data_IF_121141894973
#
_entry.id   IF_121141894973
#
_cell.length_a   1.000
_cell.length_b   1.000
_cell.length_c   1.000
_cell.angle_alpha   90.00
_cell.angle_beta   90.00
_cell.angle_gamma   90.00
#
_symmetry.space_group_name_H-M   'P 1'
#
loop_
_entity.id
_entity.type
_entity.pdbx_description
1 polymer ?
#
# COMPACT_ATOMS: atom_id res chain seq x y z
N UNK A 1 -32.10 3.70 -27.26
CA UNK A 1 -32.02 3.84 -25.60
C UNK A 1 -30.30 3.43 -26.00
N UNK A 2 -29.53 5.04 -25.34
CA UNK A 2 -27.75 4.82 -25.38
C UNK A 2 -27.41 4.21 -24.62
N UNK A 3 -27.50 2.70 -23.99
CA UNK A 3 -26.53 2.24 -22.96
C UNK A 3 -25.43 2.56 -23.17
N UNK A 4 -24.73 3.75 -22.82
CA UNK A 4 -23.51 4.04 -22.77
C UNK A 4 -22.65 3.25 -21.29
N UNK A 5 -21.87 2.50 -21.26
CA UNK A 5 -21.33 2.01 -19.81
C UNK A 5 -21.09 2.92 -19.21
N UNK A 6 -21.96 3.13 -17.78
CA UNK A 6 -21.10 4.31 -17.08
C UNK A 6 -19.71 3.90 -16.72
N UNK A 7 -18.73 4.65 -16.99
CA UNK A 7 -17.19 4.20 -16.50
C UNK A 7 -17.51 4.42 -15.04
N UNK A 8 -16.66 3.26 -14.28
CA UNK A 8 -16.38 3.30 -13.23
C UNK A 8 -15.95 4.21 -12.39
N UNK A 9 -15.83 4.64 -11.64
CA UNK A 9 -15.16 5.73 -10.73
C UNK A 9 -13.71 4.76 -10.41
N UNK A 10 -12.66 5.88 -10.77
CA UNK A 10 -11.68 5.19 -10.30
C UNK A 10 -11.07 5.74 -8.76
N UNK A 11 -10.60 4.45 -8.16
CA UNK A 11 -10.06 4.57 -6.87
C UNK A 11 -8.82 4.16 -6.88
N UNK A 12 -7.63 4.65 -6.45
CA UNK A 12 -6.40 4.15 -6.12
C UNK A 12 -6.11 3.63 -4.59
N UNK A 13 -5.53 2.14 -4.63
CA UNK A 13 -4.93 2.00 -3.26
C UNK A 13 -3.78 2.05 -3.19
N UNK A 14 -3.15 2.50 -1.90
CA UNK A 14 -1.62 2.78 -1.85
C UNK A 14 -1.61 1.12 -0.57
N UNK A 15 -0.71 0.29 -0.77
CA UNK A 15 -0.53 -0.69 0.30
C UNK A 15 1.17 -0.92 0.65
N UNK A 16 1.49 -0.43 2.05
CA UNK A 16 2.53 -1.18 2.50
C UNK A 16 2.58 -2.35 3.17
N UNK A 17 3.09 -3.83 2.67
CA UNK A 17 3.02 -4.61 2.99
C UNK A 17 3.41 -5.16 3.81
N UNK A 18 2.83 -5.51 5.60
CA UNK A 18 3.22 -6.50 5.90
C UNK A 18 2.86 -7.88 6.67
N UNK A 19 3.96 -8.97 7.06
CA UNK A 19 3.59 -9.95 7.37
C UNK A 19 2.55 -10.36 8.35
N UNK A 20 1.79 -9.48 9.24
CA UNK A 20 0.29 -9.28 10.08
C UNK A 20 -0.54 -8.73 9.36
N UNK A 21 0.03 -7.39 9.57
CA UNK A 21 -1.13 -6.53 9.02
C UNK A 21 -0.83 -5.05 8.15
N UNK A 22 -1.19 -5.70 6.84
CA UNK A 22 -0.71 -4.58 6.02
C UNK A 22 -1.58 -3.01 6.41
N UNK A 23 -0.91 -1.78 5.99
CA UNK A 23 -1.61 -0.46 6.11
C UNK A 23 -1.58 -0.28 4.94
N UNK A 24 -2.92 -0.26 4.30
CA UNK A 24 -3.75 0.16 3.37
C UNK A 24 -4.22 1.73 3.24
N UNK A 25 -4.38 2.40 1.95
CA UNK A 25 -4.89 3.63 2.14
C UNK A 25 -5.60 3.80 0.66
N UNK A 26 -6.76 4.66 0.85
CA UNK A 26 -7.86 4.38 -0.67
C UNK A 26 -7.86 5.82 -0.10
N UNK A 27 -7.50 6.43 -1.72
CA UNK A 27 -8.06 7.68 -2.33
C UNK A 27 -8.99 7.94 -3.55
N UNK A 28 -10.12 8.50 -3.17
CA UNK A 28 -10.72 8.52 -3.77
C UNK A 28 -10.72 10.94 -4.57
N UNK A 29 -10.38 10.47 -5.95
CA UNK A 29 -10.25 11.95 -5.84
C UNK A 29 -10.93 13.00 -6.88
N UNK A 30 -12.07 12.10 -7.19
CA UNK A 30 -13.45 13.24 -6.99
C UNK A 30 -13.70 14.13 -6.18
N UNK A 31 -14.34 13.16 -4.93
CA UNK A 31 -14.55 13.36 -3.42
C UNK A 31 -13.28 13.75 -2.15
N UNK A 32 -12.21 13.59 -2.76
CA UNK A 32 -10.87 14.08 -1.92
C UNK A 32 -11.18 12.96 -0.94
N UNK A 33 -11.06 12.45 -1.11
CA UNK A 33 -11.41 11.41 0.37
C UNK A 33 -10.39 10.15 0.59
N UNK A 34 -9.34 10.62 1.67
CA UNK A 34 -8.80 9.41 2.03
C UNK A 34 -8.64 8.56 3.30
N UNK A 35 -8.82 7.52 3.15
CA UNK A 35 -9.29 6.63 4.07
C UNK A 35 -8.38 5.62 4.46
N UNK A 36 -7.38 5.00 5.39
CA UNK A 36 -6.88 3.91 6.40
C UNK A 36 -7.09 2.63 6.95
N UNK A 37 -6.58 1.83 6.27
CA UNK A 37 -7.09 0.54 7.47
C UNK A 37 -5.99 -0.17 7.18
N UNK A 38 -5.96 -1.25 8.31
CA UNK A 38 -4.91 -2.39 8.59
C UNK A 38 -5.43 -3.51 8.44
N UNK A 39 -4.92 -4.30 7.45
CA UNK A 39 -5.67 -5.19 7.23
C UNK A 39 -4.85 -6.29 6.71
N UNK A 40 -5.03 -7.98 7.59
CA UNK A 40 -4.43 -9.05 6.89
C UNK A 40 -4.45 -9.28 5.37
N UNK A 41 -3.39 -10.27 5.19
CA UNK A 41 -3.32 -10.62 3.79
C UNK A 41 -4.94 -11.11 3.72
N UNK A 42 -5.83 -11.74 3.85
CA UNK A 42 -6.84 -12.69 3.49
C UNK A 42 -8.07 -11.24 3.08
N UNK A 43 -7.93 -10.33 4.47
CA UNK A 43 -8.90 -9.70 4.72
C UNK A 43 -8.71 -8.63 3.50
N UNK A 44 -7.51 -8.48 3.36
CA UNK A 44 -6.72 -7.17 1.97
C UNK A 44 -7.27 -7.80 1.06
N UNK A 45 -7.26 -9.21 0.29
CA UNK A 45 -7.95 -9.69 -0.67
C UNK A 45 -9.22 -9.69 -0.89
N UNK A 46 -10.02 -9.97 -0.04
CA UNK A 46 -11.29 -10.00 0.17
C UNK A 46 -11.98 -8.13 -0.16
N UNK A 47 -11.16 -6.86 1.04
CA UNK A 47 -11.02 -6.15 0.54
C UNK A 47 -10.75 -5.52 -1.17
N UNK A 48 -10.09 -5.70 -2.01
CA UNK A 48 -9.62 -5.26 -3.49
C UNK A 48 -10.98 -5.87 -3.98
N UNK A 49 -11.16 -7.62 -3.98
CA UNK A 49 -12.32 -8.02 -4.63
C UNK A 49 -13.45 -7.61 -4.31
N UNK A 50 -13.88 -6.57 -3.35
CA UNK A 50 -15.18 -6.10 -2.85
C UNK A 50 -14.88 -4.54 -3.68
N UNK A 51 -13.70 -3.52 -3.26
CA UNK A 51 -13.72 -2.29 -3.83
C UNK A 51 -14.27 -2.50 -5.98
N UNK A 52 -13.46 -3.58 -6.22
CA UNK A 52 -12.86 -3.50 -7.62
C UNK A 52 -14.53 -3.90 -8.19
N UNK A 53 -15.81 -4.49 -7.60
CA UNK A 53 -16.77 -4.56 -8.44
C UNK A 53 -17.66 -3.38 -8.54
N UNK A 54 -17.06 -2.03 -7.46
CA UNK A 54 -17.71 -0.35 -7.64
C UNK A 54 -17.04 0.23 -8.50
N UNK A 55 -15.47 -0.08 -8.21
CA UNK A 55 -14.41 1.09 -8.52
C UNK A 55 -13.13 0.51 -9.62
N UNK A 56 -13.19 1.20 -10.42
CA UNK A 56 -11.82 0.73 -11.66
C UNK A 56 -10.54 0.99 -10.54
N UNK A 57 -10.13 0.09 -10.14
CA UNK A 57 -9.01 0.40 -9.13
C UNK A 57 -7.29 0.86 -9.84
N UNK A 58 -6.48 1.16 -9.10
CA UNK A 58 -5.37 1.43 -9.72
C UNK A 58 -4.59 1.65 -7.74
N UNK A 59 -3.92 0.23 -7.77
CA UNK A 59 -3.70 -0.25 -6.54
C UNK A 59 -2.01 0.23 -7.10
N UNK A 60 -1.21 0.34 -5.77
CA UNK A 60 0.15 0.76 -5.67
C UNK A 60 0.79 0.01 -4.57
N UNK A 61 2.21 -0.84 -4.83
CA UNK A 61 2.03 -1.71 -3.68
C UNK A 61 3.82 -1.29 -3.39
N UNK A 62 3.92 -1.15 -1.76
CA UNK A 62 5.26 -0.84 -1.36
C UNK A 62 6.00 -1.77 -2.04
N UNK A 63 7.65 -1.52 -2.57
CA UNK A 63 8.64 -2.73 -2.54
C UNK A 63 9.31 -2.69 -2.14
N UNK A 64 10.32 -3.00 -1.09
CA UNK A 64 11.28 -2.40 -0.01
C UNK A 64 12.66 -3.31 -1.22
N UNK A 65 12.22 -4.32 -1.69
CA UNK A 65 13.17 -5.29 -2.51
C UNK A 65 13.35 -4.82 -3.68
N UNK A 66 13.54 -3.01 -3.54
CA UNK A 66 13.92 -2.37 -5.27
C UNK A 66 14.65 -1.45 -4.71
N UNK A 67 14.96 -1.07 -3.16
CA UNK A 67 16.20 -0.42 -2.59
C UNK A 67 17.48 -1.23 -3.04
N UNK A 68 18.19 -0.48 -3.62
CA UNK A 68 19.67 -1.16 -4.00
C UNK A 68 20.88 -1.12 -1.98
N UNK A 69 20.80 -2.20 -1.60
CA UNK A 69 21.26 -2.73 -0.96
C UNK A 69 22.25 -2.03 -0.39
N UNK A 70 22.86 -0.80 -0.31
CA UNK A 70 24.31 -0.36 -0.15
C UNK A 70 24.22 -0.03 0.99
N UNK A 71 24.01 -0.08 2.07
CA UNK A 71 24.54 -0.21 3.43
C UNK A 71 23.66 -1.19 4.72
N UNK A 72 24.61 -2.36 4.42
CA UNK A 72 24.64 -3.37 5.92
C UNK A 72 25.41 -2.95 6.84
N UNK A 73 25.70 -2.37 7.99
CA UNK A 73 26.43 -2.18 9.13
C UNK A 73 26.43 -3.42 9.37
N UNK A 74 27.69 -4.45 9.55
CA UNK A 74 28.27 -5.30 10.20
C UNK A 74 28.15 -5.36 11.94
N UNK A 75 27.33 -4.59 12.42
CA UNK A 75 27.11 -4.35 13.83
C UNK A 75 26.30 -5.13 14.57
N UNK A 76 25.64 -6.32 14.00
CA UNK A 76 24.69 -6.46 14.72
C UNK A 76 25.03 -8.38 14.85
N UNK A 77 24.78 -9.44 16.11
CA UNK A 77 25.44 -10.66 16.59
C UNK A 77 24.47 -11.45 15.53
N UNK A 78 25.28 -12.81 14.85
CA UNK A 78 24.82 -12.91 13.42
C UNK A 78 23.37 -13.67 13.66
N UNK A 79 23.11 -14.27 14.97
CA UNK A 79 21.79 -14.94 15.12
C UNK A 79 20.65 -13.61 14.56
N UNK A 80 20.93 -12.29 15.28
CA UNK A 80 19.97 -10.82 15.06
C UNK A 80 19.76 -10.79 13.65
N UNK A 81 21.14 -10.74 12.69
CA UNK A 81 21.12 -10.52 10.92
C UNK A 81 20.12 -11.39 10.77
N UNK A 82 20.58 -12.59 11.06
CA UNK A 82 19.45 -13.83 9.89
C UNK A 82 18.11 -13.89 10.30
N UNK A 83 17.51 -13.36 11.48
CA UNK A 83 16.25 -13.18 11.90
C UNK A 83 15.74 -11.85 11.27
N UNK A 84 16.58 -11.07 11.49
CA UNK A 84 16.08 -9.66 10.66
C UNK A 84 16.16 -9.60 9.11
N UNK A 85 16.77 -10.63 8.67
CA UNK A 85 16.76 -11.20 7.04
C UNK A 85 15.88 -11.66 6.52
N UNK A 86 15.75 -12.84 7.73
CA UNK A 86 14.62 -13.67 6.96
C UNK A 86 13.01 -12.90 7.33
N UNK A 87 12.77 -11.71 8.17
CA UNK A 87 11.62 -11.04 8.21
C UNK A 87 11.04 -10.21 7.08
N UNK A 88 12.84 -9.60 6.70
CA UNK A 88 12.56 -8.70 5.44
C UNK A 88 12.14 -9.69 4.23
N UNK A 89 12.98 -11.09 4.29
CA UNK A 89 12.60 -11.86 3.26
C UNK A 89 11.07 -12.23 3.14
N UNK A 90 10.46 -12.58 4.10
CA UNK A 90 8.83 -12.65 4.59
C UNK A 90 8.35 -11.89 3.77
N UNK A 91 8.30 -10.33 4.03
CA UNK A 91 7.34 -9.23 4.13
C UNK A 91 7.38 -8.62 2.78
N UNK A 92 8.86 -9.28 1.99
CA UNK A 92 8.58 -9.13 0.61
C UNK A 92 7.98 -10.18 -0.43
N UNK A 93 7.87 -11.45 0.32
CA UNK A 93 7.14 -12.09 -0.29
C UNK A 93 5.56 -11.76 -0.08
N UNK A 94 5.12 -11.99 0.76
CA UNK A 94 4.03 -10.76 0.94
C UNK A 94 3.75 -9.76 -0.25
N UNK A 95 4.58 -8.74 -0.42
CA UNK A 95 4.13 -7.74 -1.09
C UNK A 95 4.16 -8.35 -2.90
N UNK A 96 4.64 -9.31 -3.15
CA UNK A 96 4.48 -10.35 -4.28
C UNK A 96 3.51 -11.29 -4.50
N UNK A 97 3.07 -11.62 -3.27
CA UNK A 97 1.86 -12.52 -3.70
C UNK A 97 0.55 -11.55 -3.78
N UNK A 98 0.42 -10.43 -3.16
CA UNK A 98 -0.14 -8.99 -3.43
C UNK A 98 -0.06 -8.68 -5.05
N UNK A 99 0.93 -8.86 -5.20
CA UNK A 99 1.06 -8.12 -7.06
C UNK A 99 0.47 -9.14 -7.48
N UNK A 100 0.79 -10.60 -7.47
CA UNK A 100 0.34 -11.79 -7.63
C UNK A 100 -0.97 -11.88 -7.52
N UNK A 101 -1.54 -11.89 -6.75
CA UNK A 101 -3.19 -11.54 -6.36
C UNK A 101 -3.82 -10.56 -7.54
N UNK A 102 -3.59 -9.39 -8.04
CA UNK A 102 -3.99 -8.15 -8.69
C UNK A 102 -3.67 -8.95 -9.91
N UNK A 103 -2.84 -9.54 -10.37
CA UNK A 103 -2.67 -9.95 -11.84
C UNK A 103 -3.69 -10.99 -12.14
N UNK A 104 -3.80 -12.14 -11.53
CA UNK A 104 -4.62 -12.97 -11.61
C UNK A 104 -5.84 -12.20 -11.60
N UNK A 105 -6.68 -11.22 -11.16
CA UNK A 105 -7.69 -10.69 -10.96
C UNK A 105 -7.58 -9.76 -12.19
N UNK A 106 -7.35 -8.96 -12.67
CA UNK A 106 -7.15 -8.20 -13.58
C UNK A 106 -7.22 -6.87 -13.19
N UNK A 107 -6.53 -7.08 -11.74
CA UNK A 107 -6.19 -5.40 -10.90
C UNK A 107 -5.28 -4.79 -11.34
N UNK A 108 -4.89 -3.34 -11.83
CA UNK A 108 -4.28 -3.04 -12.55
C UNK A 108 -3.37 -2.00 -10.83
N UNK A 109 -2.04 -2.71 -11.47
CA UNK A 109 -1.28 -2.33 -9.89
C UNK A 109 0.11 -2.05 -10.50
N UNK A 110 0.88 -1.27 -9.56
CA UNK A 110 2.54 -1.04 -9.39
C UNK A 110 2.84 -1.03 -8.47
N UNK A 111 4.20 -1.84 -8.66
CA UNK A 111 5.31 -1.92 -7.35
C UNK A 111 6.16 -0.30 -7.18
N UNK A 112 5.91 0.22 -6.29
CA UNK A 112 6.86 1.76 -5.65
C UNK A 112 7.92 1.09 -5.18
N UNK A 113 9.23 1.76 -4.70
CA UNK A 113 9.83 1.86 -3.65
C UNK A 113 9.70 2.70 -2.50
N UNK A 114 9.78 2.50 -1.51
CA UNK A 114 9.65 3.00 0.00
C UNK A 114 9.86 4.67 -0.11
N UNK A 115 8.53 5.46 -0.14
CA UNK A 115 8.64 6.97 0.37
C UNK A 115 9.46 6.79 1.71
N UNK A 116 10.43 8.22 1.80
CA UNK A 116 10.69 8.89 2.71
C UNK A 116 9.97 9.25 4.25
N UNK A 117 9.71 9.22 5.26
CA UNK A 117 9.22 9.46 6.20
C UNK A 117 8.63 10.24 5.46
N UNK A 118 7.27 10.49 6.27
CA UNK A 118 6.25 11.55 6.42
C UNK A 118 5.89 12.15 7.68
N UNK A 119 5.92 13.32 7.69
CA UNK A 119 5.44 13.84 9.21
C UNK A 119 4.29 14.24 9.81
N UNK A 120 3.38 14.28 10.83
CA UNK A 120 2.35 14.42 10.74
C UNK A 120 1.47 15.55 10.44
N UNK A 121 2.06 16.46 10.81
CA UNK A 121 1.72 17.93 10.43
C UNK A 121 1.45 18.07 8.79
N UNK A 122 2.51 17.88 8.09
CA UNK A 122 2.55 17.66 6.99
C UNK A 122 1.65 16.86 6.24
N UNK A 123 1.32 15.51 6.47
CA UNK A 123 0.45 15.00 5.97
C UNK A 123 -1.01 15.20 6.33
N UNK A 124 -1.33 15.84 7.86
CA UNK A 124 -2.76 16.71 7.75
C UNK A 124 -2.95 17.86 6.85
N UNK A 125 -1.76 18.66 6.41
CA UNK A 125 -1.93 19.92 5.78
C UNK A 125 -2.25 19.58 4.12
N UNK A 126 -1.55 18.57 4.11
CA UNK A 126 -1.87 17.74 2.45
C UNK A 126 -3.22 17.08 2.20
N UNK A 127 -3.19 15.93 3.05
CA UNK A 127 -4.39 15.30 3.20
C UNK A 127 -5.79 15.55 3.53
N UNK A 128 -5.70 16.99 4.34
CA UNK A 128 -6.80 17.64 5.12
C UNK A 128 -7.34 16.02 6.03
N UNK A 129 -6.84 15.28 6.14
CA UNK A 129 -7.46 14.12 7.11
C UNK A 129 -7.62 14.35 8.23
N UNK A 130 -8.51 14.56 9.09
CA UNK A 130 -9.30 14.29 10.61
C UNK A 130 -8.95 13.10 11.28
N UNK A 131 -8.41 13.01 12.32
CA UNK A 131 -7.55 11.91 13.16
C UNK A 131 -6.25 11.77 13.48
N UNK A 132 -6.09 10.34 14.69
CA UNK A 132 -4.85 10.19 15.00
C UNK A 132 -4.24 9.37 13.31
N UNK A 133 -3.37 9.76 13.50
CA UNK A 133 -2.41 8.34 12.29
C UNK A 133 -0.81 7.98 12.89
N UNK A 134 -1.13 7.06 12.66
CA UNK A 134 1.12 6.30 13.43
C UNK A 134 1.66 6.51 11.58
N UNK A 135 2.91 6.77 11.84
CA UNK A 135 3.80 6.77 10.87
C UNK A 135 3.45 6.52 9.81
N UNK A 136 3.05 4.59 9.58
CA UNK A 136 2.78 3.86 8.42
C UNK A 136 1.25 3.97 7.79
N UNK A 137 0.65 4.50 8.53
CA UNK A 137 -0.69 5.08 8.29
C UNK A 137 -0.33 5.63 7.61
N UNK A 138 0.48 6.72 7.19
CA UNK A 138 1.16 7.99 6.48
C UNK A 138 1.40 7.67 5.24
N UNK A 139 2.69 7.27 5.67
CA UNK A 139 3.49 6.60 4.64
C UNK A 139 2.51 5.54 3.67
N UNK A 140 1.87 4.98 3.85
CA UNK A 140 1.14 3.84 3.30
C UNK A 140 -0.21 5.37 2.33
N UNK A 141 -0.83 6.01 3.10
CA UNK A 141 -1.67 7.28 2.52
C UNK A 141 -0.68 8.05 1.36
N UNK A 142 0.35 8.42 1.98
CA UNK A 142 1.49 9.18 0.34
C UNK A 142 1.52 8.29 -0.46
N UNK A 143 1.31 7.02 -0.83
CA UNK A 143 1.79 6.19 -2.08
C UNK A 143 0.79 6.69 -3.05
N UNK A 144 -0.75 7.22 -2.98
CA UNK A 144 -1.51 7.44 -3.40
C UNK A 144 -1.98 8.82 -3.47
N UNK A 145 -1.88 9.65 -2.13
CA UNK A 145 -2.00 10.75 -2.30
C UNK A 145 -1.63 11.87 -3.58
N UNK A 146 -2.66 12.23 -4.00
CA UNK A 146 -2.28 12.99 -5.33
C UNK A 146 -1.80 12.79 -6.49
N UNK A 147 -2.39 11.49 -6.66
CA UNK A 147 -2.72 10.89 -7.82
C UNK A 147 -4.38 10.84 -8.21
#
# INVERSE_FOLDING_TARGET
MNDQPVERESLYVGIDPDIHFSRVATWNRKVKNLKLYNLSFFDLTEFLSYLEKNFKLRVTIEAGWMIKKTNWHRESTLSKNEHISSSIGANHQVGKLLGAYCERNNISYLFTKPRGKMDSATFKNYTKYIGRTNQEQRDAGMLVYGM
#
